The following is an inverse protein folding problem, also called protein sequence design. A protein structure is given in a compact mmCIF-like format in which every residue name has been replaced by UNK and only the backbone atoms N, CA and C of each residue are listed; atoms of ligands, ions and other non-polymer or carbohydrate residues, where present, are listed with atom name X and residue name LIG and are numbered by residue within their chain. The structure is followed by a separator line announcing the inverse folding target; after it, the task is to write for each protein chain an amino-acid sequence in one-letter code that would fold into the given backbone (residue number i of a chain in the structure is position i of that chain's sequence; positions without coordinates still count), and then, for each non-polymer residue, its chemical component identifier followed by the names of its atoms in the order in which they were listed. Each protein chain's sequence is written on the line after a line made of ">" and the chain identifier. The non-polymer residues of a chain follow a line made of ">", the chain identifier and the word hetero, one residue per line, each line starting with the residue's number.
data_IF_958769127414
#
_entry.id   IF_958769127414
#
_cell.length_a   1.000
_cell.length_b   1.000
_cell.length_c   1.000
_cell.angle_alpha   90.00
_cell.angle_beta   90.00
_cell.angle_gamma   90.00
#
_symmetry.space_group_name_H-M   'P 1'
#
loop_
_entity.id
_entity.type
_entity.pdbx_description
1 polymer ?
#
# COMPACT_ATOMS: atom_id res chain seq x y z
N UNK A 1 -42.55 -11.97 18.46
CA UNK A 1 -41.88 -11.44 17.65
C UNK A 1 -40.01 -12.23 18.37
N UNK A 2 -39.82 -13.01 17.74
CA UNK A 2 -39.07 -13.64 17.89
C UNK A 2 -37.35 -13.58 18.21
N UNK A 3 -36.87 -12.83 19.05
CA UNK A 3 -35.57 -12.28 19.61
C UNK A 3 -34.20 -13.34 18.78
N UNK A 4 -34.56 -14.31 18.54
CA UNK A 4 -33.05 -14.92 17.78
C UNK A 4 -32.77 -14.67 16.27
N UNK A 5 -33.06 -14.00 15.89
CA UNK A 5 -32.74 -13.62 13.87
C UNK A 5 -31.62 -12.37 14.43
N UNK A 6 -31.53 -11.79 15.46
CA UNK A 6 -30.51 -10.40 16.04
C UNK A 6 -29.41 -11.18 16.15
N UNK A 7 -28.58 -12.79 16.17
CA UNK A 7 -27.40 -13.18 16.63
C UNK A 7 -26.69 -13.60 15.13
N UNK A 8 -27.28 -13.62 13.81
CA UNK A 8 -26.93 -14.23 12.74
C UNK A 8 -26.13 -12.93 11.51
N UNK A 9 -26.30 -11.93 11.72
CA UNK A 9 -26.18 -11.01 10.28
C UNK A 9 -24.99 -10.21 10.80
N UNK A 10 -23.46 -11.18 11.65
CA UNK A 10 -22.46 -10.42 11.52
C UNK A 10 -21.57 -10.49 10.36
N UNK A 11 -22.04 -10.72 9.27
CA UNK A 11 -21.29 -10.95 8.33
C UNK A 11 -21.44 -10.46 6.64
N UNK A 12 -20.38 -9.36 6.48
CA UNK A 12 -20.40 -8.70 5.65
C UNK A 12 -19.66 -6.97 5.49
N UNK A 13 -19.42 -6.68 6.77
CA UNK A 13 -19.16 -5.13 6.89
C UNK A 13 -17.72 -4.67 7.00
N UNK A 14 -16.95 -5.84 6.65
CA UNK A 14 -15.41 -4.89 6.24
C UNK A 14 -14.79 -5.21 5.13
N UNK A 15 -15.58 -5.99 4.29
CA UNK A 15 -15.01 -5.64 2.73
C UNK A 15 -16.01 -5.09 1.79
N UNK A 16 -16.78 -4.93 1.96
CA UNK A 16 -17.44 -3.79 1.61
C UNK A 16 -16.76 -1.95 1.26
N UNK A 17 -16.46 -1.85 2.35
CA UNK A 17 -15.56 -0.31 2.56
C UNK A 17 -14.27 -0.65 1.92
N UNK A 18 -13.79 -1.33 1.17
CA UNK A 18 -12.40 -1.53 0.56
C UNK A 18 -12.74 -1.55 -1.20
N UNK A 19 -14.18 -2.10 -1.23
CA UNK A 19 -14.51 -2.11 -2.68
C UNK A 19 -15.57 -0.36 -2.67
N UNK A 20 -15.87 0.17 -2.23
CA UNK A 20 -16.48 1.64 -2.26
C UNK A 20 -15.36 2.53 -2.10
N UNK A 21 -13.86 2.59 -1.61
CA UNK A 21 -12.81 3.33 -1.40
C UNK A 21 -12.26 3.38 -2.59
N UNK A 22 -12.35 2.74 -3.90
CA UNK A 22 -12.07 3.41 -5.06
C UNK A 22 -12.04 5.09 -5.25
N UNK A 23 -12.02 5.74 -4.02
CA UNK A 23 -11.17 7.06 -3.99
C UNK A 23 -9.93 7.09 -3.20
N UNK A 24 -8.82 5.99 -3.76
CA UNK A 24 -7.96 6.68 -3.78
C UNK A 24 -7.65 8.07 -4.64
N UNK A 25 -7.78 9.07 -4.18
CA UNK A 25 -7.44 10.39 -5.17
C UNK A 25 -6.08 9.71 -6.50
N UNK A 26 -6.57 8.86 -7.45
CA UNK A 26 -6.35 8.98 -8.54
C UNK A 26 -6.21 10.55 -8.74
N UNK A 27 -4.99 10.84 -8.04
CA UNK A 27 -4.87 11.80 -9.10
C UNK A 27 -4.37 11.81 -10.66
N UNK A 28 -4.89 11.97 -11.12
CA UNK A 28 -5.73 11.65 -12.13
C UNK A 28 -4.59 12.79 -13.22
N UNK A 29 -2.90 12.23 -13.35
CA UNK A 29 -2.86 13.04 -13.79
C UNK A 29 -2.77 11.89 -15.39
N UNK A 30 -3.75 13.02 -15.81
CA UNK A 30 -4.28 12.86 -17.42
C UNK A 30 -4.99 14.53 -17.37
N UNK A 31 -4.12 15.18 -17.16
CA UNK A 31 -4.68 16.31 -18.37
C UNK A 31 -3.68 15.82 -19.59
N UNK A 32 -4.65 16.01 -20.44
CA UNK A 32 -4.40 16.05 -21.96
C UNK A 32 -3.24 17.16 -22.30
N UNK A 33 -1.94 16.35 -22.18
CA UNK A 33 -0.96 16.23 -23.18
C UNK A 33 -0.88 16.15 -24.53
N UNK A 34 -1.97 17.11 -25.37
CA UNK A 34 -1.66 16.82 -26.56
C UNK A 34 -0.41 16.74 -27.22
N UNK A 35 -0.10 15.89 -27.99
CA UNK A 35 1.13 15.28 -28.65
C UNK A 35 1.95 17.14 -29.39
N UNK A 36 3.00 17.80 -28.57
CA UNK A 36 3.59 18.26 -29.49
C UNK A 36 5.20 18.04 -28.50
N UNK A 37 5.67 17.24 -29.77
CA UNK A 37 7.29 16.48 -29.53
C UNK A 37 8.15 17.95 -29.83
N UNK A 38 8.73 18.37 -28.38
CA UNK A 38 10.26 18.48 -28.21
C UNK A 38 10.59 17.65 -26.84
N UNK A 39 11.62 17.16 -27.34
CA UNK A 39 12.60 16.97 -25.84
C UNK A 39 13.16 17.88 -25.09
N UNK A 40 12.18 18.31 -23.67
CA UNK A 40 12.92 18.98 -23.35
C UNK A 40 12.89 18.25 -21.42
N UNK A 41 14.17 18.68 -21.08
CA UNK A 41 14.50 18.77 -19.72
C UNK A 41 13.49 17.88 -18.38
N UNK A 42 13.16 16.58 -18.23
CA UNK A 42 12.42 15.98 -17.23
C UNK A 42 12.45 17.10 -16.05
N UNK A 43 11.76 17.57 -15.37
CA UNK A 43 11.70 18.26 -14.36
C UNK A 43 12.48 17.28 -12.98
N UNK A 44 13.50 17.36 -13.20
CA UNK A 44 13.76 16.72 -11.69
C UNK A 44 13.09 17.23 -10.48
N UNK A 45 12.49 16.58 -10.06
CA UNK A 45 12.64 16.92 -8.43
C UNK A 45 13.45 17.15 -7.35
N UNK A 46 13.79 18.00 -7.07
CA UNK A 46 14.65 18.50 -6.60
C UNK A 46 14.97 17.85 -4.89
N UNK A 47 14.93 16.43 -4.90
CA UNK A 47 14.87 16.35 -3.82
C UNK A 47 16.39 16.51 -3.17
N UNK A 48 16.65 17.01 -1.96
CA UNK A 48 17.43 16.97 -0.89
C UNK A 48 18.09 15.62 -0.78
N UNK A 49 19.52 15.87 -1.13
CA UNK A 49 20.13 14.71 -0.79
C UNK A 49 20.45 14.74 0.94
N UNK A 50 20.43 15.65 1.70
CA UNK A 50 20.24 15.77 2.73
C UNK A 50 19.68 15.23 3.63
N UNK A 51 19.91 15.50 5.04
CA UNK A 51 18.93 14.28 6.27
C UNK A 51 17.47 15.13 6.23
N UNK A 52 17.22 15.93 5.75
CA UNK A 52 15.76 16.95 5.89
C UNK A 52 14.99 16.26 4.44
N UNK A 53 15.45 16.14 3.22
CA UNK A 53 14.96 15.68 1.63
C UNK A 53 14.90 14.06 2.40
N UNK A 54 15.78 13.44 2.64
CA UNK A 54 15.72 12.00 3.03
C UNK A 54 14.35 11.57 4.32
N UNK A 55 14.21 12.61 5.30
CA UNK A 55 13.08 12.28 6.18
C UNK A 55 11.58 12.71 5.55
N UNK A 56 11.34 13.59 4.76
CA UNK A 56 10.95 14.01 4.16
C UNK A 56 9.70 12.92 3.16
N UNK A 57 11.10 11.81 2.48
CA UNK A 57 10.27 10.77 1.67
C UNK A 57 10.11 9.45 2.80
N UNK A 58 10.50 9.12 3.54
CA UNK A 58 11.27 8.39 4.47
C UNK A 58 9.38 8.45 5.51
N UNK A 59 9.26 9.81 5.77
CA UNK A 59 8.16 9.63 6.79
C UNK A 59 6.81 9.71 6.59
N UNK A 60 6.56 10.01 4.85
CA UNK A 60 5.22 9.45 4.11
C UNK A 60 5.28 7.85 3.84
N UNK A 61 6.36 7.54 3.61
CA UNK A 61 6.32 6.19 3.50
C UNK A 61 6.07 4.86 4.57
N UNK A 62 7.01 5.21 5.20
CA UNK A 62 6.09 4.68 6.70
C UNK A 62 5.05 4.71 6.95
N UNK A 63 4.50 5.87 7.17
CA UNK A 63 2.96 6.45 7.04
C UNK A 63 2.04 5.36 6.28
N UNK A 64 2.56 5.36 5.30
CA UNK A 64 1.86 4.26 4.35
C UNK A 64 1.90 3.03 4.44
N UNK A 65 2.77 2.71 4.77
CA UNK A 65 3.19 1.30 5.49
C UNK A 65 2.39 0.91 6.78
N UNK A 66 2.31 1.56 7.65
CA UNK A 66 1.77 1.86 9.02
C UNK A 66 -0.26 1.74 8.66
N UNK A 67 -0.75 2.58 7.67
CA UNK A 67 -2.20 2.22 7.19
C UNK A 67 -2.10 0.90 6.77
N UNK A 68 -1.47 0.60 5.84
CA UNK A 68 -1.53 -0.70 5.15
C UNK A 68 -1.59 -2.24 5.96
N UNK A 69 -0.46 -2.05 7.04
CA UNK A 69 -0.19 -3.03 8.02
C UNK A 69 -1.33 -3.27 8.72
N UNK A 70 -2.15 -1.95 9.20
CA UNK A 70 -3.49 -2.07 9.95
C UNK A 70 -4.75 -2.85 8.95
N UNK A 71 -5.11 -2.67 7.43
CA UNK A 71 -6.17 -2.95 6.88
C UNK A 71 -5.65 -4.60 6.89
N UNK A 72 -4.45 -4.90 6.52
CA UNK A 72 -3.96 -6.15 6.44
C UNK A 72 -4.42 -7.03 7.43
N UNK A 73 -3.65 -6.76 8.89
CA UNK A 73 -4.05 -7.34 10.03
C UNK A 73 -5.70 -8.05 10.40
N UNK A 74 -6.16 -6.51 9.84
CA UNK A 74 -7.44 -6.50 10.44
C UNK A 74 -8.68 -8.01 9.06
N UNK A 75 -7.80 -7.55 7.96
CA UNK A 75 -8.81 -8.60 6.78
C UNK A 75 -8.00 -9.88 7.21
N UNK A 76 -7.12 -10.32 7.60
CA UNK A 76 -5.80 -11.11 7.99
C UNK A 76 -6.70 -12.29 9.15
N UNK A 77 -7.58 -11.60 10.37
CA UNK A 77 -7.64 -11.66 11.26
C UNK A 77 -9.47 -11.66 11.72
N UNK A 78 -10.22 -11.20 10.13
CA UNK A 78 -11.48 -11.52 9.86
C UNK A 78 -12.46 -12.86 9.54
N UNK A 79 -13.17 -13.19 10.41
CA UNK A 79 -13.76 -14.60 10.69
C UNK A 79 -14.06 -14.88 8.90
N UNK A 80 -14.49 -16.28 9.01
CA UNK A 80 -14.84 -16.49 7.64
C UNK A 80 -16.42 -16.45 7.73
N UNK A 81 -17.01 -16.00 6.33
CA UNK A 81 -17.96 -15.79 6.18
C UNK A 81 -19.30 -16.97 5.92
N UNK A 82 -19.66 -17.06 6.55
CA UNK A 82 -20.78 -18.42 6.57
C UNK A 82 -22.55 -17.36 5.51
N UNK A 83 -21.88 -17.63 4.31
CA UNK A 83 -23.31 -17.60 3.52
C UNK A 83 -24.63 -18.19 3.63
N UNK A 84 -24.27 -19.77 4.52
CA UNK A 84 -25.22 -20.55 4.64
C UNK A 84 -26.60 -20.55 4.59
N UNK A 85 -27.33 -19.38 5.10
CA UNK A 85 -28.71 -18.68 5.69
C UNK A 85 -29.51 -17.80 3.95
N UNK A 86 -28.41 -17.55 3.40
CA UNK A 86 -29.14 -16.92 2.26
C UNK A 86 -28.96 -18.20 1.26
N UNK A 87 -30.89 -18.78 1.57
CA UNK A 87 -31.27 -19.26 0.32
C UNK A 87 -31.20 -18.81 -1.04
N UNK A 88 -31.96 -17.87 -1.24
CA UNK A 88 -31.80 -17.00 -2.87
C UNK A 88 -30.40 -16.97 -3.06
N UNK A 89 -29.09 -17.16 -3.02
CA UNK A 89 -28.16 -17.03 -3.01
C UNK A 89 -27.79 -18.30 -3.98
N UNK A 90 -27.43 -18.10 -5.04
CA UNK A 90 -27.01 -19.59 -6.44
C UNK A 90 -25.47 -19.66 -5.55
N UNK A 91 -25.30 -21.31 -6.22
CA UNK A 91 -24.18 -21.62 -5.65
C UNK A 91 -23.03 -21.02 -5.88
N UNK A 92 -22.37 -20.69 -7.09
CA UNK A 92 -21.63 -19.95 -8.01
C UNK A 92 -21.30 -18.25 -7.23
N UNK A 93 -22.30 -17.65 -6.98
CA UNK A 93 -22.14 -15.82 -6.22
C UNK A 93 -21.71 -16.80 -4.84
N UNK A 94 -22.04 -17.87 -4.18
CA UNK A 94 -21.95 -18.12 -2.76
C UNK A 94 -20.08 -18.68 -2.93
N UNK A 95 -19.89 -19.60 -3.82
CA UNK A 95 -18.31 -20.11 -3.73
C UNK A 95 -17.50 -18.67 -4.08
N UNK A 96 -17.80 -17.63 -5.10
CA UNK A 96 -16.79 -16.38 -5.37
C UNK A 96 -17.23 -15.74 -4.41
N UNK A 97 -17.81 -15.39 -3.64
CA UNK A 97 -18.30 -14.44 -1.99
C UNK A 97 -16.97 -15.06 -1.31
N UNK A 98 -16.77 -16.41 -0.96
CA UNK A 98 -16.16 -17.30 0.22
C UNK A 98 -14.69 -17.32 -0.48
N UNK A 99 -14.49 -17.44 -1.92
CA UNK A 99 -12.92 -17.35 -2.52
C UNK A 99 -12.88 -15.72 -2.81
N UNK A 100 -13.49 -14.95 -2.99
CA UNK A 100 -12.58 -13.62 -2.76
C UNK A 100 -12.64 -12.88 -1.59
N UNK A 101 -13.01 -13.72 -0.23
CA UNK A 101 -12.53 -13.46 0.74
C UNK A 101 -11.21 -14.56 1.37
N UNK A 102 -10.93 -15.50 0.91
CA UNK A 102 -9.89 -16.10 1.35
C UNK A 102 -8.53 -15.28 0.01
N UNK A 103 -8.99 -14.90 -0.95
CA UNK A 103 -7.82 -14.24 -1.62
C UNK A 103 -7.32 -13.09 -1.36
N UNK A 104 -8.44 -12.14 -0.28
CA UNK A 104 -7.58 -11.17 0.40
C UNK A 104 -7.53 -11.63 1.38
N UNK A 105 -7.34 -12.17 2.27
CA UNK A 105 -6.52 -12.83 3.22
C UNK A 105 -5.50 -13.30 2.79
N UNK A 106 -5.22 -13.88 2.02
CA UNK A 106 -3.74 -13.89 0.98
C UNK A 106 -3.52 -12.89 0.64
N UNK A 107 -3.74 -12.23 -0.10
CA UNK A 107 -3.35 -10.78 -0.08
C UNK A 107 -2.79 -10.01 1.03
N UNK A 108 -3.62 -10.28 2.30
CA UNK A 108 -3.52 -9.38 3.87
C UNK A 108 -2.04 -10.33 3.87
N UNK A 109 -1.86 -11.50 3.97
CA UNK A 109 -0.61 -11.98 4.58
C UNK A 109 0.73 -11.89 3.35
N UNK A 110 0.43 -11.88 2.53
CA UNK A 110 1.87 -11.81 1.22
C UNK A 110 2.47 -10.26 1.69
N UNK A 111 1.21 -9.10 2.37
CA UNK A 111 1.73 -8.14 2.38
C UNK A 111 2.80 -7.83 3.59
N UNK A 112 1.65 -8.63 4.29
CA UNK A 112 2.70 -8.51 6.15
C UNK A 112 4.20 -9.29 6.05
N UNK A 113 4.21 -10.43 5.23
CA UNK A 113 4.85 -11.13 5.15
C UNK A 113 6.23 -11.15 4.39
N UNK A 114 5.64 -10.41 3.63
CA UNK A 114 7.24 -10.37 2.22
C UNK A 114 6.89 -8.99 1.96
N UNK A 115 6.33 -8.02 1.35
CA UNK A 115 6.41 -6.79 1.04
C UNK A 115 7.20 -5.81 2.25
N UNK A 116 6.25 -5.79 3.79
CA UNK A 116 6.65 -5.18 4.66
C UNK A 116 7.93 -4.97 5.05
N UNK A 117 8.08 -6.43 5.22
CA UNK A 117 9.64 -6.57 5.41
C UNK A 117 10.85 -6.33 4.08
N UNK A 118 10.63 -6.26 3.44
CA UNK A 118 11.20 -5.53 1.97
C UNK A 118 11.09 -4.24 1.40
N UNK A 119 10.50 -3.32 1.98
CA UNK A 119 10.36 -2.34 2.23
C UNK A 119 11.05 -1.55 3.11
N UNK A 120 11.38 -2.60 4.27
CA UNK A 120 11.99 -1.88 5.85
C UNK A 120 13.38 -2.31 5.37
N UNK A 121 13.96 -3.40 4.77
CA UNK A 121 15.00 -3.66 4.21
C UNK A 121 16.08 -2.77 3.16
N UNK A 122 15.26 -2.16 2.52
CA UNK A 122 15.55 -1.23 1.08
C UNK A 122 15.43 -0.09 1.69
N UNK A 123 14.88 0.38 2.87
CA UNK A 123 15.08 1.81 3.49
C UNK A 123 16.24 1.92 4.38
N UNK A 124 16.57 0.51 5.16
CA UNK A 124 17.70 0.18 5.92
C UNK A 124 18.74 0.41 5.18
N UNK A 125 18.80 -0.62 4.10
CA UNK A 125 20.50 -0.70 3.20
C UNK A 125 20.53 0.98 2.73
N UNK A 126 19.06 2.21 2.17
CA UNK A 126 19.38 3.07 1.76
C UNK A 126 19.91 3.90 3.51
N UNK A 127 20.04 3.82 4.36
CA UNK A 127 20.24 4.44 6.02
C UNK A 127 21.67 4.06 5.89
N UNK A 128 22.07 2.46 5.93
CA UNK A 128 23.10 2.23 5.38
C UNK A 128 24.27 2.20 4.58
N UNK A 129 23.86 3.04 3.71
CA UNK A 129 24.75 3.66 2.91
C UNK A 129 25.85 4.72 3.52
N UNK A 130 25.21 5.89 4.56
CA UNK A 130 25.70 6.41 5.17
C UNK A 130 26.97 6.36 5.69
N UNK A 131 26.99 4.54 6.06
CA UNK A 131 28.10 3.87 7.31
C UNK A 131 29.05 3.74 6.25
N UNK A 132 28.63 3.27 4.92
CA UNK A 132 29.63 2.86 3.58
C UNK A 132 30.33 4.43 3.60
N UNK A 133 29.53 5.12 2.86
CA UNK A 133 29.96 6.47 3.15
C UNK A 133 30.90 7.00 3.75
N UNK A 134 30.88 6.95 5.22
CA UNK A 134 30.99 7.21 6.40
C UNK A 134 32.95 6.74 5.81
N UNK A 135 33.06 5.58 6.11
CA UNK A 135 34.20 4.11 6.19
C UNK A 135 34.91 4.59 4.86
N UNK A 136 34.49 5.06 3.94
CA UNK A 136 35.23 5.39 2.40
C UNK A 136 35.72 6.96 3.05
N UNK A 137 35.20 7.96 3.40
CA UNK A 137 35.63 9.26 3.58
C UNK A 137 36.89 9.74 3.81
N UNK A 138 37.19 9.33 5.16
CA UNK A 138 38.67 9.44 5.03
C UNK A 138 39.39 8.87 4.25
N UNK A 139 39.71 7.73 3.68
CA UNK A 139 40.34 7.20 2.81
C UNK A 139 40.83 8.43 1.91
N UNK A 140 39.50 8.95 1.25
CA UNK A 140 39.29 9.47 0.08
C UNK A 140 39.65 11.11 0.71
N UNK A 141 39.39 11.44 1.66
CA UNK A 141 40.24 12.57 2.19
C UNK A 141 41.85 12.19 2.01
N UNK A 142 42.93 11.72 2.56
CA UNK A 142 44.23 11.43 2.46
C UNK A 142 44.14 10.93 1.04
N UNK A 143 43.08 10.44 0.30
CA UNK A 143 43.99 10.21 -1.67
C UNK A 143 44.28 11.57 -2.12
N UNK A 144 43.14 12.95 -1.40
CA UNK A 144 43.08 14.14 -2.08
C UNK A 144 44.00 14.88 -1.26
N UNK A 145 44.43 14.72 -0.37
CA UNK A 145 45.86 15.22 0.32
C UNK A 145 47.59 15.00 -0.46
N UNK A 146 47.44 13.50 -0.84
CA UNK A 146 48.66 12.74 -1.55
C UNK A 146 48.32 13.03 -2.57
N UNK A 147 47.33 13.85 -3.25
CA UNK A 147 47.55 13.32 -4.85
C UNK A 147 47.30 11.99 -5.42
N UNK A 148 46.68 11.31 -4.58
CA UNK A 148 46.75 9.80 -5.15
C UNK A 148 45.43 9.25 -6.36
N UNK A 149 45.53 9.40 -7.33
CA UNK A 149 44.20 9.75 -8.22
C UNK A 149 43.87 8.71 -8.41
N UNK A 150 44.61 6.94 -7.94
CA UNK A 150 44.35 5.56 -8.37
C UNK A 150 43.27 5.21 -7.33
N UNK A 151 43.91 5.87 -5.48
CA UNK A 151 43.26 5.51 -4.46
C UNK A 151 41.76 6.76 -4.64
N UNK A 152 41.72 7.97 -5.61
CA UNK A 152 40.81 8.06 -5.36
C UNK A 152 39.96 7.64 -6.27
N UNK A 153 40.09 7.08 -7.37
CA UNK A 153 39.55 6.69 -8.57
C UNK A 153 38.59 5.24 -8.02
N UNK A 154 39.49 4.23 -7.38
CA UNK A 154 38.57 2.70 -6.82
C UNK A 154 37.70 3.40 -5.28
N UNK A 155 38.33 4.28 -4.86
CA UNK A 155 37.09 4.54 -3.55
C UNK A 155 35.90 5.05 -4.23
N UNK A 156 36.25 5.96 -5.09
CA UNK A 156 35.16 6.25 -5.85
C UNK A 156 34.51 5.32 -6.68
N UNK A 157 34.97 4.29 -6.99
CA UNK A 157 33.92 3.01 -7.95
C UNK A 157 33.46 2.36 -6.91
N UNK A 158 33.98 2.38 -5.64
CA UNK A 158 32.96 1.29 -4.75
C UNK A 158 31.94 1.93 -4.18
N UNK A 159 31.72 3.22 -4.28
CA UNK A 159 30.64 4.31 -3.81
C UNK A 159 29.73 3.91 -5.04
N UNK A 160 30.09 4.04 -5.54
CA UNK A 160 29.55 4.17 -7.04
C UNK A 160 28.02 2.62 -6.91
N UNK A 161 29.06 1.71 -6.99
CA UNK A 161 28.88 0.47 -7.18
C UNK A 161 27.75 0.36 -6.19
N UNK A 162 28.16 0.60 -4.65
CA UNK A 162 27.11 0.79 -3.55
C UNK A 162 25.83 1.46 -3.75
N UNK A 163 25.99 2.50 -4.35
CA UNK A 163 24.58 3.62 -5.32
C UNK A 163 23.78 2.49 -5.72
N UNK A 164 24.78 2.02 -7.25
CA UNK A 164 23.86 1.09 -8.38
C UNK A 164 23.02 -0.47 -7.14
N UNK A 165 23.95 -1.02 -6.62
CA UNK A 165 23.17 -1.58 -5.90
C UNK A 165 21.62 -1.68 -5.31
N UNK A 166 21.73 -0.68 -4.08
CA UNK A 166 20.53 -0.17 -3.44
C UNK A 166 19.66 0.67 -4.62
N UNK A 167 20.11 0.89 -5.98
CA UNK A 167 18.82 1.35 -6.86
C UNK A 167 18.65 0.13 -7.13
N UNK A 168 18.85 -0.90 -7.46
CA UNK A 168 18.50 -1.87 -8.37
C UNK A 168 17.80 -2.67 -7.32
N UNK A 169 17.45 -2.31 -5.86
CA UNK A 169 17.19 -3.30 -4.76
C UNK A 169 15.85 -2.34 -5.01
N UNK A 170 15.32 -1.04 -5.17
CA UNK A 170 14.37 0.07 -4.70
C UNK A 170 13.82 -0.42 -6.25
N UNK A 171 14.31 -0.33 -7.40
CA UNK A 171 13.60 -1.03 -8.68
C UNK A 171 13.19 -2.26 -8.52
N UNK A 172 13.93 -3.48 -7.83
CA UNK A 172 12.66 -4.64 -7.50
C UNK A 172 11.59 -4.33 -7.03
N UNK A 173 11.66 -3.75 -5.44
CA UNK A 173 10.37 -3.52 -4.51
C UNK A 173 9.46 -3.04 -5.81
N UNK A 174 9.60 -1.44 -6.12
CA UNK A 174 9.19 -0.49 -7.29
C UNK A 174 8.13 -1.85 -7.79
N UNK A 175 8.86 -2.88 -8.75
CA UNK A 175 8.05 -3.82 -9.72
C UNK A 175 7.23 -4.58 -8.85
N UNK A 176 7.41 -5.27 -7.67
CA UNK A 176 6.85 -6.17 -6.59
C UNK A 176 5.63 -5.15 -6.03
N UNK A 177 5.46 -3.73 -5.66
CA UNK A 177 4.68 -3.10 -5.71
C UNK A 177 3.67 -2.73 -6.75
N UNK A 178 3.69 -2.57 -7.69
CA UNK A 178 3.52 -2.36 -8.97
C UNK A 178 2.52 -3.70 -9.04
N UNK A 179 3.10 -4.74 -9.09
CA UNK A 179 2.42 -5.97 -9.39
C UNK A 179 1.50 -6.63 -8.57
N UNK A 180 1.74 -6.24 -6.98
CA UNK A 180 0.84 -6.44 -5.82
C UNK A 180 -0.24 -5.32 -6.31
N UNK A 181 -0.28 -4.29 -6.97
CA UNK A 181 -1.23 -3.41 -7.05
C UNK A 181 -1.88 -3.18 -7.78
N UNK A 182 -1.48 -3.89 -9.49
CA UNK A 182 -2.36 -4.72 -9.90
C UNK A 182 -3.53 -5.48 -9.91
N UNK A 183 -2.80 -6.71 -8.90
CA UNK A 183 -3.51 -7.97 -8.54
C UNK A 183 -4.72 -7.24 -7.63
N UNK A 184 -4.45 -6.79 -6.72
CA UNK A 184 -5.32 -6.02 -5.67
C UNK A 184 -6.50 -5.17 -6.43
N UNK A 185 -5.98 -4.32 -7.50
CA UNK A 185 -7.54 -3.97 -8.47
C UNK A 185 -8.06 -5.12 -9.25
N UNK A 186 -7.63 -5.85 -9.80
CA UNK A 186 -8.31 -6.75 -10.29
C UNK A 186 -9.09 -7.71 -8.99
N UNK A 187 -8.53 -7.94 -8.34
CA UNK A 187 -9.68 -9.01 -7.42
C UNK A 187 -10.74 -7.84 -6.70
N UNK A 188 -10.24 -6.47 -6.10
CA UNK A 188 -11.40 -5.26 -6.08
C UNK A 188 -12.72 -5.68 -6.73
N UNK A 189 -12.19 -5.21 -8.20
CA UNK A 189 -13.22 -5.31 -9.47
C UNK A 189 -13.97 -6.57 -9.27
N UNK A 190 -13.43 -7.37 -9.18
CA UNK A 190 -13.82 -8.76 -9.59
C UNK A 190 -15.35 -8.55 -7.95
N UNK A 191 -14.46 -8.77 -6.90
CA UNK A 191 -15.53 -8.52 -5.50
C UNK A 191 -16.59 -7.92 -5.98
N UNK A 192 -16.37 -6.01 -6.61
CA UNK A 192 -17.31 -5.49 -6.56
C UNK A 192 -18.60 -5.81 -7.17
N UNK A 193 -18.14 -6.66 -8.89
CA UNK A 193 -19.38 -6.93 -9.24
C UNK A 193 -20.02 -8.07 -8.62
N UNK A 194 -19.22 -9.17 -8.30
CA UNK A 194 -19.91 -10.09 -7.63
C UNK A 194 -20.75 -9.45 -5.93
N UNK A 195 -20.32 -8.36 -5.43
CA UNK A 195 -21.24 -7.73 -4.09
C UNK A 195 -22.31 -7.20 -4.76
N UNK A 196 -21.99 -6.56 -5.93
CA UNK A 196 -23.24 -5.26 -6.45
C UNK A 196 -24.40 -6.31 -6.76
N UNK A 197 -24.03 -7.98 -7.11
CA UNK A 197 -25.12 -8.45 -7.38
C UNK A 197 -25.97 -8.93 -6.32
N UNK A 198 -24.79 -9.68 -4.96
CA UNK A 198 -25.50 -10.20 -3.67
C UNK A 198 -26.53 -8.93 -3.34
N UNK A 199 -25.83 -7.74 -3.42
CA UNK A 199 -26.67 -6.81 -2.57
C UNK A 199 -27.95 -7.01 -3.30
N UNK A 200 -27.99 -6.33 -5.01
CA UNK A 200 -29.21 -7.05 -5.50
C UNK A 200 -30.37 -7.74 -4.94
N UNK A 201 -29.77 -9.34 -4.94
CA UNK A 201 -30.25 -10.44 -4.05
C UNK A 201 -31.36 -9.87 -2.95
N UNK A 202 -30.41 -9.32 -2.24
CA UNK A 202 -30.86 -9.20 -0.76
C UNK A 202 -31.54 -7.85 -0.49
N UNK A 203 -31.51 -6.68 -1.47
CA UNK A 203 -32.49 -5.62 -1.30
C UNK A 203 -33.99 -6.12 -1.74
N UNK A 204 -33.76 -6.62 -2.82
CA UNK A 204 -35.23 -7.50 -2.99
C UNK A 204 -35.71 -8.36 -2.28
N UNK A 205 -34.96 -9.02 -0.83
CA UNK A 205 -35.71 -9.53 0.39
C UNK A 205 -35.25 -8.99 1.34
N UNK A 206 -34.98 -7.53 1.83
CA UNK A 206 -34.68 -6.57 2.88
C UNK A 206 -34.65 -5.22 2.83
N UNK A 207 -35.24 -4.66 2.83
CA UNK A 207 -35.33 -3.26 2.15
C UNK A 207 -34.20 -2.36 3.11
N UNK A 208 -33.85 -2.92 4.48
CA UNK A 208 -32.52 -1.92 5.22
C UNK A 208 -31.40 -2.64 4.71
N UNK A 209 -30.97 -3.06 3.69
CA UNK A 209 -29.51 -3.54 3.67
C UNK A 209 -29.03 -2.57 3.29
N UNK A 210 -29.45 -1.71 1.99
CA UNK A 210 -28.35 -0.81 0.76
C UNK A 210 -28.62 0.15 2.05
N UNK A 211 -29.08 0.73 3.31
CA UNK A 211 -28.91 1.74 4.01
C UNK A 211 -27.98 1.15 4.98
N UNK A 212 -27.77 -0.12 5.59
CA UNK A 212 -26.54 -0.58 6.16
C UNK A 212 -25.47 -0.49 5.63
N UNK A 213 -25.33 -0.78 4.49
CA UNK A 213 -24.11 -0.52 3.71
C UNK A 213 -23.29 0.65 3.54
N UNK A 214 -24.89 1.85 3.36
CA UNK A 214 -23.94 3.43 3.09
C UNK A 214 -23.27 3.43 4.16
N UNK A 215 -24.17 3.05 5.81
CA UNK A 215 -23.86 3.84 7.06
C UNK A 215 -22.26 3.55 7.30
N UNK A 216 -21.96 1.97 6.93
CA UNK A 216 -20.42 1.73 7.14
C UNK A 216 -19.76 1.67 6.29
N UNK A 217 -20.03 2.71 4.90
CA UNK A 217 -18.48 3.51 4.33
C UNK A 217 -18.20 4.59 5.20
N UNK A 218 -19.34 5.22 5.30
CA UNK A 218 -19.58 6.64 5.92
C UNK A 218 -18.70 5.90 7.57
N UNK A 219 -18.78 4.93 7.83
CA UNK A 219 -17.96 4.90 9.15
C UNK A 219 -16.58 4.57 8.86
N UNK A 220 -16.32 3.85 7.59
CA UNK A 220 -14.96 3.41 7.07
C UNK A 220 -14.07 4.83 6.62
N UNK A 221 -14.95 5.53 5.78
CA UNK A 221 -14.54 7.15 5.58
C UNK A 221 -13.90 7.85 6.82
N UNK A 222 -14.44 7.88 8.02
CA UNK A 222 -14.20 8.30 9.36
C UNK A 222 -13.25 7.45 10.01
N UNK A 223 -12.91 6.36 9.90
CA UNK A 223 -11.90 5.54 10.40
C UNK A 223 -10.18 5.93 9.37
N UNK A 224 -10.26 6.06 8.30
CA UNK A 224 -9.59 6.44 7.27
C UNK A 224 -8.75 7.64 7.93
N UNK A 225 -9.97 8.79 7.35
CA UNK A 225 -9.57 10.14 7.77
C UNK A 225 -8.81 9.95 9.27
N UNK A 226 -9.80 9.31 10.41
CA UNK A 226 -8.75 9.71 11.71
C UNK A 226 -7.34 8.71 12.00
N UNK A 227 -7.24 7.85 10.98
CA UNK A 227 -5.70 7.21 11.35
C UNK A 227 -5.11 8.25 10.23
N UNK A 228 -5.34 8.82 9.20
CA UNK A 228 -4.51 9.73 8.46
C UNK A 228 -3.92 11.01 9.19
N UNK A 229 -5.25 11.01 9.99
CA UNK A 229 -4.82 12.10 11.50
C UNK A 229 -3.51 12.15 12.49
N UNK A 230 -4.15 10.50 12.95
CA UNK A 230 -3.33 9.84 14.24
C UNK A 230 -1.80 9.77 13.54
N UNK A 231 -1.64 9.27 12.26
CA UNK A 231 -0.31 9.61 11.62
C UNK A 231 0.23 10.41 11.19
N UNK A 232 -0.46 11.51 11.37
CA UNK A 232 0.71 12.49 10.80
C UNK A 232 0.64 13.16 11.85
N UNK A 233 -0.16 13.18 13.17
CA UNK A 233 0.43 13.73 14.50
C UNK A 233 1.44 12.86 14.66
N UNK A 234 1.79 11.53 14.47
CA UNK A 234 2.82 10.53 14.83
C UNK A 234 4.04 10.72 14.21
N UNK A 235 4.67 11.42 12.86
CA UNK A 235 4.71 12.45 11.86
C UNK A 235 5.50 13.25 12.71
N UNK A 236 4.47 14.19 12.89
CA UNK A 236 5.32 15.62 13.48
C UNK A 236 5.69 15.69 14.77
N UNK A 237 5.48 14.56 15.61
CA UNK A 237 6.40 14.35 17.06
C UNK A 237 7.20 13.58 16.64
N UNK A 238 8.16 12.72 15.79
CA UNK A 238 8.84 11.69 15.49
C UNK A 238 9.96 13.18 14.92
N UNK A 239 9.48 14.09 13.92
CA UNK A 239 10.30 15.26 13.62
C UNK A 239 10.74 16.23 14.28
#
# INVERSE_FOLDING_TARGET
>A
MNKKLYKKFLLSMMIAGMATSNIVPLHTFAAEQKVHTTISQETIHNYSLGPEGFQDVLAPTMSSVLVMDSYAKTIRNQQDTDLSGISSLNSNLRANMLKHQDDAKKNATYWLDNLKPRIMNTNQNIVNYNDTFQKHYSILLAAIDKKDTEILKTELEKLYQSILTNKSEVNELLEQLKTFRNKMTADTQNFKQDTNQLTTILASTTAGIPFLEQRIDGYNESIKKSNDQIIAGAVLCAT
#
